data_IF_785539945278
#
_entry.id   IF_785539945278
#
_cell.length_a   1.000
_cell.length_b   1.000
_cell.length_c   1.000
_cell.angle_alpha   90.00
_cell.angle_beta   90.00
_cell.angle_gamma   90.00
#
_symmetry.space_group_name_H-M   'P 1'
#
loop_
_entity.id
_entity.type
_entity.pdbx_description
1 polymer ?
#
# COMPACT_ATOMS: atom_id res chain seq x y z
N UNK A 1 -23.98 -84.80 -16.94
CA UNK A 1 -23.49 -84.19 -15.75
C UNK A 1 -22.32 -83.82 -15.58
N UNK A 2 -22.12 -82.60 -14.71
CA UNK A 2 -21.02 -81.73 -14.27
C UNK A 2 -20.65 -80.40 -14.99
N UNK A 3 -21.47 -79.62 -14.57
CA UNK A 3 -20.85 -77.82 -15.00
C UNK A 3 -19.54 -77.44 -14.21
N UNK A 4 -18.73 -77.12 -14.92
CA UNK A 4 -18.28 -76.34 -13.95
C UNK A 4 -17.57 -74.70 -14.79
N UNK A 5 -17.56 -73.82 -14.35
CA UNK A 5 -17.78 -72.30 -14.29
C UNK A 5 -16.37 -71.85 -14.34
N UNK A 6 -16.03 -70.56 -15.01
CA UNK A 6 -15.02 -69.83 -14.51
C UNK A 6 -13.65 -69.82 -15.71
N UNK A 7 -12.95 -68.64 -16.32
CA UNK A 7 -13.20 -67.14 -16.15
C UNK A 7 -12.76 -66.49 -17.72
N UNK A 8 -13.32 -65.63 -17.93
CA UNK A 8 -13.09 -64.54 -18.55
C UNK A 8 -12.67 -63.76 -18.19
N UNK A 9 -11.25 -63.34 -18.14
CA UNK A 9 -10.54 -62.23 -17.96
C UNK A 9 -10.98 -61.08 -19.15
N UNK A 10 -12.25 -60.10 -18.39
CA UNK A 10 -12.16 -59.16 -19.73
C UNK A 10 -11.31 -58.12 -18.96
N UNK A 11 -10.85 -57.44 -20.29
CA UNK A 11 -9.74 -56.58 -20.28
C UNK A 11 -10.67 -55.04 -20.03
N UNK A 12 -10.74 -54.34 -18.80
CA UNK A 12 -11.54 -53.38 -18.49
C UNK A 12 -10.87 -52.35 -17.19
N UNK A 13 -9.51 -52.12 -17.33
CA UNK A 13 -9.28 -50.61 -16.70
C UNK A 13 -7.79 -50.05 -17.24
N UNK A 14 -8.42 -48.86 -18.28
CA UNK A 14 -7.13 -48.16 -18.25
C UNK A 14 -7.93 -46.67 -19.00
N UNK A 15 -8.35 -46.02 -18.54
CA UNK A 15 -8.63 -44.54 -18.41
C UNK A 15 -8.45 -43.41 -17.57
N UNK A 16 -8.67 -44.23 -16.34
CA UNK A 16 -8.58 -43.75 -14.76
C UNK A 16 -7.61 -43.05 -14.37
N UNK A 17 -6.32 -43.32 -15.12
CA UNK A 17 -4.80 -43.09 -14.41
C UNK A 17 -4.16 -41.78 -15.40
N UNK A 18 -4.83 -41.34 -16.46
CA UNK A 18 -4.44 -40.50 -16.68
C UNK A 18 -5.32 -38.67 -16.35
N UNK A 19 -6.33 -39.36 -15.65
CA UNK A 19 -7.03 -37.85 -14.93
C UNK A 19 -6.64 -37.95 -13.66
N UNK A 20 -5.76 -38.57 -12.56
CA UNK A 20 -5.22 -38.43 -11.73
C UNK A 20 -3.86 -37.68 -11.87
N UNK A 21 -3.25 -37.83 -12.86
CA UNK A 21 -1.89 -36.92 -13.54
C UNK A 21 -2.40 -35.61 -14.01
N UNK A 22 -3.42 -35.49 -13.81
CA UNK A 22 -3.95 -34.09 -14.40
C UNK A 22 -3.93 -32.99 -12.57
N UNK A 23 -3.92 -33.50 -11.68
CA UNK A 23 -3.59 -32.99 -10.29
C UNK A 23 -2.38 -32.01 -11.28
N UNK A 24 -3.25 -30.76 -11.25
CA UNK A 24 -2.67 -29.25 -11.39
C UNK A 24 -1.21 -29.26 -10.28
N UNK A 25 -0.44 -29.80 -10.66
CA UNK A 25 0.84 -28.82 -10.18
C UNK A 25 0.70 -27.51 -10.69
N UNK A 26 0.43 -26.42 -9.59
CA UNK A 26 0.35 -25.53 -9.83
C UNK A 26 1.75 -24.98 -9.81
N UNK A 27 3.22 -25.36 -10.51
CA UNK A 27 4.37 -25.37 -10.17
C UNK A 27 4.03 -23.49 -10.01
N UNK A 28 4.35 -23.29 -8.42
CA UNK A 28 4.38 -21.89 -7.19
C UNK A 28 5.58 -22.05 -7.53
N UNK A 29 6.30 -20.80 -9.02
CA UNK A 29 7.82 -20.69 -9.06
C UNK A 29 8.18 -19.91 -7.96
N UNK A 30 9.33 -20.34 -7.01
CA UNK A 30 9.69 -19.74 -6.58
C UNK A 30 10.72 -18.64 -6.30
N UNK A 31 10.52 -17.31 -6.71
CA UNK A 31 11.12 -16.62 -6.93
C UNK A 31 12.76 -16.60 -6.21
N UNK A 32 14.03 -16.20 -7.14
CA UNK A 32 15.34 -16.21 -6.53
C UNK A 32 15.31 -14.43 -6.53
N UNK A 33 14.90 -13.91 -5.50
CA UNK A 33 15.13 -12.64 -5.61
C UNK A 33 16.80 -12.30 -4.64
N UNK A 34 17.54 -11.15 -5.12
CA UNK A 34 18.30 -10.22 -4.57
C UNK A 34 17.50 -9.63 -3.26
N UNK A 35 18.79 -10.10 -2.31
CA UNK A 35 18.78 -9.77 -0.66
C UNK A 35 19.07 -8.89 -0.24
N UNK A 36 19.22 -7.85 -0.04
CA UNK A 36 19.86 -7.00 0.47
C UNK A 36 20.23 -6.74 2.20
N UNK A 37 21.06 -7.45 2.30
CA UNK A 37 20.79 -7.40 4.05
C UNK A 37 21.24 -6.15 4.71
N UNK A 38 20.68 -5.93 5.27
CA UNK A 38 20.63 -5.38 6.60
C UNK A 38 21.05 -5.15 8.13
N UNK A 39 22.09 -4.46 8.26
CA UNK A 39 22.76 -4.44 9.51
C UNK A 39 21.70 -4.19 10.97
N UNK A 40 21.01 -3.51 10.15
CA UNK A 40 19.91 -3.24 10.58
C UNK A 40 18.25 -2.91 10.34
N UNK A 41 17.57 -3.27 11.43
CA UNK A 41 15.72 -3.32 10.84
C UNK A 41 15.53 -1.74 9.36
N UNK A 42 15.01 -2.37 8.85
CA UNK A 42 14.37 -1.55 7.60
C UNK A 42 13.01 -1.49 8.20
N UNK A 43 12.79 0.05 7.92
CA UNK A 43 11.02 0.62 8.38
C UNK A 43 10.81 0.65 7.18
N UNK A 44 11.61 1.42 6.17
CA UNK A 44 10.48 1.72 4.54
C UNK A 44 11.77 1.70 3.43
N UNK A 45 11.60 1.19 2.63
CA UNK A 45 12.37 1.32 1.36
C UNK A 45 11.37 1.67 0.13
N UNK A 46 12.12 2.36 -0.63
CA UNK A 46 11.25 3.17 -2.13
C UNK A 46 12.54 2.72 -3.39
N UNK A 47 12.13 2.74 -4.50
CA UNK A 47 12.66 3.11 -5.88
C UNK A 47 12.91 4.37 -5.98
N UNK A 48 13.99 4.60 -5.84
CA UNK A 48 14.56 6.26 -6.68
C UNK A 48 14.29 5.69 -8.55
N UNK A 49 14.37 7.32 -8.94
CA UNK A 49 14.14 7.53 -10.41
C UNK A 49 15.14 6.59 -10.83
N UNK A 50 16.49 6.39 -10.48
CA UNK A 50 17.30 5.58 -10.88
C UNK A 50 17.77 4.37 -11.25
N UNK A 51 16.57 3.72 -10.97
CA UNK A 51 16.58 2.27 -10.46
C UNK A 51 17.88 1.85 -9.46
N UNK A 52 17.56 2.92 -8.12
CA UNK A 52 18.05 3.23 -6.76
C UNK A 52 17.38 2.65 -5.82
N UNK A 53 17.66 1.90 -4.62
CA UNK A 53 17.32 1.73 -3.84
C UNK A 53 17.32 2.52 -2.40
N UNK A 54 16.72 3.28 -2.24
CA UNK A 54 16.31 4.27 -1.03
C UNK A 54 15.81 3.64 0.62
N UNK A 55 16.08 3.15 1.62
CA UNK A 55 15.85 2.33 2.82
C UNK A 55 16.02 3.78 3.69
N UNK A 56 15.21 3.00 4.55
CA UNK A 56 15.48 3.98 6.52
C UNK A 56 15.30 2.80 6.99
N UNK A 57 16.54 2.79 7.63
CA UNK A 57 16.87 1.92 9.00
C UNK A 57 16.49 2.62 10.24
N UNK A 58 16.30 1.73 11.24
CA UNK A 58 15.36 2.49 12.36
C UNK A 58 16.59 1.20 13.41
N UNK A 59 17.62 1.57 14.32
CA UNK A 59 18.00 0.77 15.26
C UNK A 59 17.08 0.08 16.33
N UNK A 60 17.50 -0.48 16.83
CA UNK A 60 16.21 -1.39 17.40
C UNK A 60 16.61 -0.07 18.94
N UNK A 61 15.72 0.09 19.84
CA UNK A 61 16.22 0.82 20.92
C UNK A 61 17.00 -0.08 22.12
N UNK A 62 17.99 0.54 22.57
CA UNK A 62 19.03 0.09 23.39
C UNK A 62 18.37 -0.45 24.42
N UNK A 63 18.31 -1.51 24.71
CA UNK A 63 17.89 -2.10 26.36
C UNK A 63 17.52 -0.91 27.32
N UNK A 64 16.36 -0.12 28.25
CA UNK A 64 16.62 1.62 29.13
C UNK A 64 17.03 2.68 28.35
N UNK A 65 17.01 2.87 26.63
CA UNK A 65 17.11 4.06 26.38
C UNK A 65 15.77 4.38 26.32
N UNK A 66 15.31 5.77 26.36
CA UNK A 66 14.13 6.10 25.87
C UNK A 66 13.77 6.05 24.28
N UNK A 67 12.72 6.44 23.85
CA UNK A 67 12.00 6.08 22.49
C UNK A 67 12.88 7.02 21.39
N UNK A 68 13.82 7.58 21.47
CA UNK A 68 14.59 8.66 20.41
C UNK A 68 16.05 7.64 20.25
N UNK A 69 15.89 6.47 19.30
CA UNK A 69 16.41 5.90 18.01
C UNK A 69 16.59 6.52 17.14
N UNK A 70 17.41 7.47 16.92
CA UNK A 70 18.31 8.02 15.17
C UNK A 70 18.17 7.04 14.05
N UNK A 71 17.40 7.30 13.00
CA UNK A 71 17.20 6.82 11.95
C UNK A 71 18.43 7.23 10.85
N UNK A 72 18.31 5.96 10.24
CA UNK A 72 19.58 5.99 9.14
C UNK A 72 18.92 5.78 7.94
N UNK A 73 19.41 6.64 6.65
CA UNK A 73 19.35 6.92 5.15
C UNK A 73 20.22 6.16 4.71
N UNK A 74 19.87 5.14 4.05
CA UNK A 74 20.78 4.75 2.94
C UNK A 74 19.93 4.00 1.50
N UNK A 75 21.07 4.72 0.84
CA UNK A 75 20.95 4.29 -0.56
C UNK A 75 21.71 3.31 -1.12
N UNK A 76 20.95 2.56 -2.43
CA UNK A 76 21.73 0.87 -2.38
C UNK A 76 21.65 0.85 -4.18
N UNK A 77 22.49 0.65 -4.60
CA UNK A 77 22.13 -0.04 -6.31
C UNK A 77 21.47 -0.93 -6.15
N UNK A 78 19.95 -0.89 -6.86
CA UNK A 78 19.10 -2.18 -6.88
C UNK A 78 19.41 -3.65 -7.49
N UNK A 79 20.72 -3.24 -8.43
CA UNK A 79 21.14 -4.32 -9.41
C UNK A 79 22.23 -5.16 -8.17
N UNK A 80 23.06 -4.50 -8.11
CA UNK A 80 24.37 -5.26 -7.25
C UNK A 80 24.08 -5.39 -5.65
N UNK A 81 22.74 -4.87 -4.96
CA UNK A 81 22.87 -4.39 -3.60
C UNK A 81 23.93 -3.86 -2.72
N UNK A 82 25.13 -2.72 -3.66
CA UNK A 82 26.03 -2.13 -3.01
C UNK A 82 25.47 -0.79 -2.45
N UNK A 83 26.05 -0.28 -1.61
CA UNK A 83 25.60 0.55 -0.54
C UNK A 83 26.46 1.53 -1.10
N UNK A 84 25.82 2.42 -2.05
CA UNK A 84 25.93 3.77 -2.78
C UNK A 84 26.32 4.71 -1.47
N UNK A 85 25.23 5.01 -0.90
CA UNK A 85 25.64 6.37 0.36
C UNK A 85 24.60 5.95 1.86
N UNK A 86 25.28 6.70 2.51
CA UNK A 86 24.61 6.28 3.80
C UNK A 86 24.28 7.70 4.74
N UNK A 87 23.47 8.04 6.04
CA UNK A 87 23.51 9.07 6.67
C UNK A 87 22.51 9.19 7.67
N UNK A 88 23.44 8.87 8.65
CA UNK A 88 22.54 8.61 10.04
C UNK A 88 22.11 10.12 10.67
N UNK A 89 21.60 9.90 11.23
CA UNK A 89 20.13 11.32 11.58
C UNK A 89 20.16 10.82 13.30
N UNK A 90 19.84 11.97 14.11
CA UNK A 90 19.33 12.08 15.73
C UNK A 90 18.39 11.77 16.53
N UNK A 91 17.13 12.37 15.10
CA UNK A 91 16.05 11.62 15.19
C UNK A 91 14.92 10.46 14.79
N UNK A 92 14.66 10.34 15.15
CA UNK A 92 13.24 9.38 14.38
C UNK A 92 12.45 9.77 13.17
N UNK A 93 13.03 8.89 12.03
CA UNK A 93 12.17 9.16 10.68
C UNK A 93 10.63 8.29 11.06
N UNK A 94 9.78 9.54 11.02
CA UNK A 94 8.31 9.06 11.04
C UNK A 94 7.59 9.35 9.43
N UNK A 95 6.62 8.24 9.54
CA UNK A 95 5.96 8.65 7.82
C UNK A 95 7.07 9.41 6.77
N UNK A 96 7.86 8.70 6.63
CA UNK A 96 8.78 8.64 5.11
C UNK A 96 8.08 8.66 3.71
N UNK A 97 8.40 9.60 3.04
CA UNK A 97 7.83 9.50 1.57
C UNK A 97 8.69 9.86 0.16
N UNK A 98 8.86 9.21 -0.65
CA UNK A 98 9.90 9.24 -1.73
C UNK A 98 8.73 10.64 -2.60
N UNK A 99 9.14 10.56 -3.48
CA UNK A 99 8.39 11.64 -4.27
C UNK A 99 8.38 10.82 -5.55
N UNK A 100 7.56 10.96 -6.33
CA UNK A 100 7.46 10.55 -7.80
C UNK A 100 8.29 10.29 -8.94
N UNK A 101 8.98 11.50 -8.80
CA UNK A 101 10.68 11.55 -9.42
C UNK A 101 11.43 11.03 -8.86
N UNK A 102 11.60 10.78 -7.63
CA UNK A 102 12.62 10.08 -6.98
C UNK A 102 13.63 10.82 -6.60
N UNK A 103 13.33 12.20 -6.79
CA UNK A 103 14.59 13.54 -6.16
C UNK A 103 14.53 13.68 -4.82
N UNK A 104 13.11 13.60 -4.47
CA UNK A 104 12.89 14.35 -3.18
C UNK A 104 12.10 13.08 -1.89
N UNK A 105 12.89 13.54 -0.61
CA UNK A 105 12.53 12.25 0.66
C UNK A 105 12.05 13.16 1.39
N UNK A 106 10.76 13.23 1.42
CA UNK A 106 10.15 13.23 2.97
C UNK A 106 9.87 12.70 3.97
N UNK A 107 10.25 13.54 5.35
CA UNK A 107 10.07 12.93 6.70
C UNK A 107 9.88 13.26 7.20
N UNK A 108 8.98 13.17 8.46
CA UNK A 108 8.71 13.56 9.75
C UNK A 108 9.72 13.48 10.90
N UNK A 109 9.79 14.36 11.74
CA UNK A 109 10.77 14.21 13.17
C UNK A 109 9.27 14.81 14.19
N UNK A 110 9.62 13.72 15.38
CA UNK A 110 8.94 14.40 16.09
C UNK A 110 9.96 15.50 17.01
N UNK A 111 9.61 16.40 17.06
CA UNK A 111 10.69 17.77 17.78
C UNK A 111 9.94 18.29 19.24
N UNK A 112 10.65 19.36 19.75
CA UNK A 112 10.18 19.32 20.68
C UNK A 112 8.76 19.87 21.52
N UNK A 113 8.10 20.03 22.34
CA UNK A 113 6.81 20.93 22.69
C UNK A 113 5.79 19.76 21.91
N UNK A 114 5.64 18.82 21.10
CA UNK A 114 4.94 17.76 20.70
C UNK A 114 5.08 18.12 18.94
N UNK A 115 5.25 18.89 18.95
CA UNK A 115 4.94 19.30 17.30
C UNK A 115 5.71 18.33 16.46
N UNK A 116 5.24 17.97 15.19
CA UNK A 116 6.13 17.21 14.21
C UNK A 116 6.89 18.32 13.46
N UNK A 117 8.11 18.13 12.83
CA UNK A 117 8.67 18.64 12.01
C UNK A 117 9.17 18.08 10.22
N UNK A 118 8.45 18.43 9.27
CA UNK A 118 9.14 18.41 8.07
C UNK A 118 10.21 18.04 7.63
N UNK A 119 11.11 17.43 7.59
CA UNK A 119 12.55 17.49 6.92
C UNK A 119 12.13 17.09 5.24
N UNK A 120 12.95 17.93 4.31
CA UNK A 120 12.76 17.53 3.07
C UNK A 120 14.48 17.23 2.74
N UNK A 121 14.46 16.23 1.99
CA UNK A 121 16.09 15.78 1.54
C UNK A 121 15.90 14.96 0.04
N UNK A 122 17.21 16.20 -0.64
CA UNK A 122 17.26 15.57 -1.94
C UNK A 122 18.49 14.39 -1.68
N UNK A 123 17.57 12.91 -2.49
CA UNK A 123 18.20 11.98 -2.60
C UNK A 123 19.68 11.78 -3.47
N UNK A 124 19.47 12.69 -4.63
CA UNK A 124 20.60 12.28 -5.81
C UNK A 124 22.17 13.04 -4.67
N UNK A 125 22.58 13.84 -4.43
CA UNK A 125 23.05 14.87 -3.50
C UNK A 125 23.24 14.54 -2.05
N UNK A 126 23.46 12.80 -1.79
CA UNK A 126 23.85 12.49 -0.68
C UNK A 126 22.76 12.57 0.12
N UNK A 127 21.50 12.55 0.64
CA UNK A 127 20.34 13.49 1.21
C UNK A 127 20.74 14.64 2.08
N UNK A 128 21.05 15.62 1.17
CA UNK A 128 21.12 17.04 1.79
C UNK A 128 19.65 17.30 2.34
N UNK A 129 19.97 18.15 3.42
CA UNK A 129 18.63 18.08 3.98
C UNK A 129 18.12 20.17 4.15
N UNK A 130 16.91 19.98 3.97
CA UNK A 130 16.61 21.50 3.69
C UNK A 130 16.11 21.61 5.55
N UNK A 131 16.34 23.04 5.81
CA UNK A 131 15.78 23.32 7.16
C UNK A 131 14.24 22.55 7.46
N UNK A 132 14.38 21.94 8.64
CA UNK A 132 13.10 21.38 9.06
C UNK A 132 11.64 22.54 9.14
N UNK A 133 10.65 22.27 8.91
CA UNK A 133 9.58 22.99 8.59
C UNK A 133 8.59 22.69 10.08
N UNK A 134 8.07 23.35 10.91
CA UNK A 134 7.21 22.89 11.86
C UNK A 134 5.81 23.00 11.11
N UNK A 135 5.11 21.17 11.13
CA UNK A 135 4.05 21.50 10.33
C UNK A 135 3.03 21.79 11.68
N UNK A 136 3.21 22.31 12.03
CA UNK A 136 1.93 22.77 13.53
C UNK A 136 1.06 21.25 13.77
N UNK A 137 1.03 20.39 13.56
CA UNK A 137 0.39 19.39 13.90
C UNK A 137 1.12 18.82 15.53
N UNK A 138 0.09 18.39 15.96
CA UNK A 138 0.54 17.55 17.66
C UNK A 138 0.25 15.71 17.66
N UNK A 139 0.05 15.42 16.04
CA UNK A 139 -0.37 13.77 16.04
C UNK A 139 0.21 13.52 14.70
N UNK A 140 0.85 12.81 14.66
CA UNK A 140 2.23 11.44 13.73
C UNK A 140 0.97 12.19 12.10
N UNK A 141 1.13 13.12 11.53
CA UNK A 141 0.87 13.57 10.05
C UNK A 141 1.16 11.89 9.28
N UNK A 142 0.32 11.68 8.39
CA UNK A 142 0.97 11.16 7.21
C UNK A 142 1.50 12.10 5.90
N UNK A 143 2.27 12.15 5.28
CA UNK A 143 3.16 12.84 4.09
C UNK A 143 2.97 11.89 3.09
N UNK A 144 2.02 12.58 2.34
CA UNK A 144 1.32 12.21 0.57
C UNK A 144 2.30 12.93 -0.41
N UNK A 145 2.65 13.02 -1.54
CA UNK A 145 3.16 13.33 -2.80
C UNK A 145 2.19 13.47 -2.97
N UNK A 146 2.25 14.66 -4.21
CA UNK A 146 1.33 14.52 -5.44
C UNK A 146 1.91 13.92 -6.68
N UNK A 147 0.86 13.62 -7.48
CA UNK A 147 1.50 12.65 -8.48
C UNK A 147 2.79 13.68 -9.25
N UNK A 148 2.96 14.67 -9.44
CA UNK A 148 3.71 15.59 -10.45
C UNK A 148 5.02 15.86 -9.36
N UNK A 149 5.29 15.48 -8.19
CA UNK A 149 6.22 15.84 -7.55
C UNK A 149 5.81 17.55 -7.14
N UNK A 150 5.56 18.52 -7.18
CA UNK A 150 5.37 19.60 -7.03
C UNK A 150 4.75 19.48 -5.73
N UNK A 151 4.39 18.79 -4.78
CA UNK A 151 4.10 19.53 -3.35
C UNK A 151 3.99 18.42 -2.99
N UNK A 152 3.73 18.57 -1.27
CA UNK A 152 3.46 17.54 -0.50
C UNK A 152 2.03 17.79 0.36
N UNK A 153 1.30 17.15 0.61
CA UNK A 153 0.21 17.16 1.26
C UNK A 153 0.40 16.25 3.10
N UNK A 154 0.15 16.92 3.94
CA UNK A 154 0.19 16.46 5.32
C UNK A 154 -1.48 16.29 5.73
N UNK A 155 -1.21 15.13 5.99
CA UNK A 155 -2.80 14.70 6.23
C UNK A 155 -2.80 14.19 8.20
N UNK A 156 -3.40 15.13 8.56
CA UNK A 156 -3.29 14.43 10.38
C UNK A 156 -4.69 14.13 10.57
N UNK A 157 -5.17 13.51 12.06
CA UNK A 157 -6.40 13.56 12.64
C UNK A 157 -7.39 14.74 12.38
N UNK A 158 -6.73 15.91 12.60
CA UNK A 158 -7.55 17.10 12.59
C UNK A 158 -7.40 17.83 11.31
N UNK A 159 -6.46 17.63 10.37
CA UNK A 159 -6.84 18.24 8.69
C UNK A 159 -6.15 17.52 7.74
N UNK A 160 -6.20 17.90 6.58
CA UNK A 160 -5.46 18.13 5.28
C UNK A 160 -5.07 19.28 4.91
N UNK A 161 -3.43 19.47 4.57
CA UNK A 161 -2.82 20.55 4.39
C UNK A 161 -1.67 20.38 3.16
N UNK A 162 -1.65 20.96 2.20
CA UNK A 162 -1.14 21.05 0.91
C UNK A 162 0.22 22.39 1.47
N UNK A 163 1.06 21.93 0.72
CA UNK A 163 2.27 23.04 0.87
C UNK A 163 3.28 22.27 -0.80
N UNK A 164 3.17 23.21 -1.65
CA UNK A 164 3.70 23.37 -2.57
C UNK A 164 5.47 23.15 -2.74
N UNK A 165 5.95 22.53 -3.26
CA UNK A 165 7.29 22.32 -3.44
C UNK A 165 8.29 23.47 -2.76
N UNK A 166 8.19 24.62 -4.04
CA UNK A 166 8.69 25.78 -3.57
C UNK A 166 8.25 26.36 -2.11
N UNK A 167 7.26 26.35 -1.89
CA UNK A 167 6.81 26.59 -0.48
C UNK A 167 7.52 25.81 0.52
N UNK A 168 7.85 24.67 -0.09
CA UNK A 168 8.67 24.23 1.11
C UNK A 168 10.34 24.25 1.33
N UNK A 169 10.51 24.37 0.21
CA UNK A 169 12.01 24.39 -0.12
C UNK A 169 12.25 25.83 -0.05
N UNK A 170 11.21 26.91 0.08
CA UNK A 170 11.40 28.47 0.49
C UNK A 170 11.39 28.25 2.05
N UNK A 171 10.86 27.13 2.85
CA UNK A 171 10.81 27.12 3.92
C UNK A 171 9.66 28.10 4.63
N UNK A 172 8.66 28.68 3.63
CA UNK A 172 7.26 29.60 3.76
C UNK A 172 6.20 28.97 5.19
N UNK A 173 6.63 29.58 6.43
CA UNK A 173 5.84 28.74 7.45
C UNK A 173 4.21 28.99 7.28
N UNK A 174 4.32 30.14 6.08
CA UNK A 174 2.90 30.42 5.17
C UNK A 174 2.01 29.81 4.30
N UNK A 175 3.08 28.89 3.84
CA UNK A 175 2.78 28.19 2.86
C UNK A 175 1.96 26.58 2.50
N UNK A 176 1.92 25.59 4.17
CA UNK A 176 0.66 25.29 4.65
C UNK A 176 -0.56 25.71 4.12
N UNK A 177 -1.53 25.53 2.84
CA UNK A 177 -2.90 25.96 2.75
C UNK A 177 -3.86 24.70 3.33
N UNK A 178 -4.47 25.12 4.74
CA UNK A 178 -5.27 24.15 4.95
C UNK A 178 -6.60 23.68 3.75
N UNK A 179 -6.37 23.02 3.58
CA UNK A 179 -7.81 21.61 2.48
C UNK A 179 -9.04 21.62 3.01
N UNK A 180 -8.89 21.15 4.30
CA UNK A 180 -10.26 20.80 5.33
C UNK A 180 -9.71 20.89 6.73
N UNK A 181 -10.92 21.00 7.45
CA UNK A 181 -10.96 21.43 8.83
C UNK A 181 -11.96 19.76 9.15
N UNK A 182 -11.58 19.47 10.09
CA UNK A 182 -12.53 18.13 11.06
C UNK A 182 -12.14 16.98 10.56
N UNK A 183 -11.52 16.11 11.35
CA UNK A 183 -11.49 14.53 11.58
C UNK A 183 -11.21 13.37 10.16
N UNK A 184 -9.75 14.14 9.96
CA UNK A 184 -9.40 12.96 9.01
C UNK A 184 -9.31 11.91 9.08
N UNK A 185 -9.70 10.74 8.27
CA UNK A 185 -9.11 8.97 8.64
C UNK A 185 -8.00 8.97 8.37
N UNK A 186 -7.55 7.85 9.14
CA UNK A 186 -6.32 7.17 9.31
C UNK A 186 -5.43 6.61 7.54
N UNK A 187 -5.79 7.16 6.73
CA UNK A 187 -5.45 7.22 5.12
C UNK A 187 -6.29 7.77 4.43
N UNK A 188 -5.66 8.06 3.52
CA UNK A 188 -5.94 8.94 1.92
C UNK A 188 -5.29 8.52 0.93
N UNK A 189 -5.40 8.28 -0.55
CA UNK A 189 -4.54 8.28 -1.62
C UNK A 189 -4.92 9.20 -2.80
N UNK A 190 -4.05 9.88 -3.34
CA UNK A 190 -4.70 10.79 -4.38
C UNK A 190 -4.97 9.63 -5.62
N UNK A 191 -5.17 10.04 -6.50
CA UNK A 191 -5.40 9.65 -7.98
C UNK A 191 -4.33 9.98 -8.94
N UNK A 192 -3.61 8.81 -9.74
CA UNK A 192 -2.57 9.45 -10.36
C UNK A 192 -2.48 10.95 -11.35
N UNK A 193 -3.97 11.21 -11.79
CA UNK A 193 -3.77 12.66 -12.07
C UNK A 193 -4.09 13.45 -11.57
N UNK A 194 -3.94 13.35 -10.24
CA UNK A 194 -4.72 14.66 -8.72
C UNK A 194 -6.05 14.78 -9.28
N UNK A 195 -6.61 14.50 -9.49
CA UNK A 195 -8.03 14.94 -9.51
C UNK A 195 -8.66 14.33 -8.80
N UNK A 196 -9.31 12.99 -7.93
CA UNK A 196 -9.40 12.98 -6.99
C UNK A 196 -8.48 12.80 -5.54
N UNK A 197 -8.80 12.68 -4.35
CA UNK A 197 -8.96 12.10 -3.51
C UNK A 197 -9.75 10.60 -3.08
N UNK A 198 -9.06 9.85 -2.44
CA UNK A 198 -9.98 8.43 -2.13
C UNK A 198 -9.06 8.81 -0.42
N UNK A 199 -10.50 8.02 0.49
CA UNK A 199 -10.46 8.37 2.16
C UNK A 199 -10.80 6.83 2.66
N UNK A 200 -10.72 6.27 3.33
CA UNK A 200 -11.65 5.28 4.78
C UNK A 200 -12.09 6.07 5.61
N UNK A 201 -13.24 6.71 5.65
CA UNK A 201 -13.63 7.00 7.09
C UNK A 201 -13.49 6.46 7.88
N UNK A 202 -13.36 6.76 9.29
CA UNK A 202 -13.31 5.76 10.26
C UNK A 202 -14.69 5.91 10.88
N UNK A 203 -15.31 4.69 11.70
CA UNK A 203 -16.64 5.05 12.37
C UNK A 203 -17.34 5.81 13.13
N UNK A 204 -18.13 6.37 12.72
CA UNK A 204 -18.93 7.53 13.16
C UNK A 204 -18.10 8.53 13.38
N UNK A 205 -19.18 9.72 12.72
CA UNK A 205 -19.78 10.91 12.82
C UNK A 205 -21.04 10.76 11.82
N UNK A 206 -22.10 10.40 12.67
CA UNK A 206 -23.54 10.67 11.52
C UNK A 206 -23.87 12.42 11.94
N UNK A 207 -22.71 13.14 11.63
CA UNK A 207 -22.89 14.60 11.64
C UNK A 207 -23.15 15.45 10.61
N UNK A 208 -24.04 15.59 10.11
CA UNK A 208 -24.61 16.58 9.08
C UNK A 208 -24.48 16.12 7.61
N UNK A 209 -25.27 15.30 6.71
CA UNK A 209 -25.53 15.44 5.26
C UNK A 209 -26.14 16.94 5.04
N UNK A 210 -25.99 18.01 5.34
CA UNK A 210 -25.96 19.00 5.16
C UNK A 210 -27.25 19.41 3.43
N UNK A 211 -28.32 19.39 3.22
CA UNK A 211 -29.11 20.04 1.96
C UNK A 211 -28.20 20.92 1.69
N UNK A 212 -26.99 21.10 0.58
CA UNK A 212 -27.34 21.92 -0.43
C UNK A 212 -28.01 21.89 -1.26
N UNK A 213 -28.53 22.92 -2.17
CA UNK A 213 -29.57 23.19 -3.26
C UNK A 213 -28.71 22.33 -4.26
N UNK A 214 -29.95 21.67 -4.98
CA UNK A 214 -30.53 20.78 -5.72
C UNK A 214 -29.21 21.05 -6.98
N UNK A 215 -28.44 20.20 -7.75
CA UNK A 215 -27.86 20.11 -8.88
C UNK A 215 -28.57 19.03 -9.80
N UNK A 216 -28.77 20.00 -10.99
CA UNK A 216 -29.59 19.15 -12.00
C UNK A 216 -29.54 17.58 -12.43
N UNK A 217 -28.61 17.05 -11.72
CA UNK A 217 -28.34 15.66 -12.53
C UNK A 217 -28.32 14.52 -11.27
N UNK A 218 -28.82 14.58 -10.18
CA UNK A 218 -28.91 13.45 -9.10
C UNK A 218 -28.93 12.41 -9.09
N UNK A 219 -28.44 11.39 -8.85
CA UNK A 219 -27.85 9.93 -8.86
C UNK A 219 -27.90 9.71 -7.31
N UNK A 220 -28.76 9.86 -6.29
CA UNK A 220 -27.87 8.79 -5.49
C UNK A 220 -27.86 7.76 -5.05
N UNK A 221 -26.64 6.75 -5.18
CA UNK A 221 -26.97 5.50 -5.10
C UNK A 221 -27.39 5.66 -3.66
N UNK A 222 -28.59 4.79 -3.90
CA UNK A 222 -28.81 4.18 -1.88
C UNK A 222 -28.86 2.56 -2.58
N UNK A 223 -27.80 1.65 -2.68
CA UNK A 223 -27.72 0.32 -2.39
C UNK A 223 -27.40 0.27 -0.47
N UNK A 224 -28.62 -0.22 -0.17
CA UNK A 224 -28.51 -0.53 1.67
C UNK A 224 -28.20 -1.97 1.18
N UNK A 225 -26.72 -2.10 1.40
CA UNK A 225 -26.43 -2.88 2.22
C UNK A 225 -25.63 -2.95 3.41
N UNK A 226 -26.79 -3.44 4.90
CA UNK A 226 -26.49 -3.54 6.01
C UNK A 226 -25.59 -3.23 6.95
N UNK A 227 -24.94 -2.67 7.72
CA UNK A 227 -23.93 -2.46 9.11
C UNK A 227 -22.80 -2.44 8.59
N UNK A 228 -22.32 -1.39 7.65
CA UNK A 228 -20.39 -1.32 7.83
C UNK A 228 -20.60 0.16 8.32
N UNK A 229 -20.06 0.81 9.63
CA UNK A 229 -19.73 2.11 9.14
C UNK A 229 -19.02 3.23 8.86
N UNK A 230 -17.94 1.85 8.29
CA UNK A 230 -16.63 2.45 7.41
C UNK A 230 -17.07 2.32 6.46
N UNK A 231 -17.32 3.57 5.35
CA UNK A 231 -17.30 4.04 4.16
C UNK A 231 -15.90 4.64 3.88
N UNK A 232 -15.79 4.28 2.43
CA UNK A 232 -14.79 4.92 1.33
C UNK A 232 -15.23 6.04 0.35
N UNK A 233 -14.91 7.19 0.99
CA UNK A 233 -15.83 8.66 0.09
C UNK A 233 -13.87 8.71 -1.03
N UNK A 234 -14.58 9.13 -2.25
CA UNK A 234 -13.68 10.15 -3.14
C UNK A 234 -14.49 11.02 -3.07
N UNK A 235 -13.45 11.99 -3.68
CA UNK A 235 -13.90 13.09 -3.69
C UNK A 235 -13.12 13.78 -5.30
N UNK A 236 -13.84 14.75 -5.79
CA UNK A 236 -12.78 15.48 -6.29
C UNK A 236 -12.07 16.05 -5.39
N UNK A 237 -10.79 17.10 -6.44
CA UNK A 237 -9.80 18.01 -6.16
C UNK A 237 -9.62 18.94 -7.01
N UNK A 238 -9.16 20.09 -6.33
CA UNK A 238 -9.42 20.04 -5.07
C UNK A 238 -10.47 20.48 -4.12
N UNK A 239 -11.56 20.76 -5.26
CA UNK A 239 -13.13 21.55 -4.49
C UNK A 239 -13.80 20.37 -3.70
N UNK A 240 -13.42 18.68 -3.29
CA UNK A 240 -13.52 17.99 -2.47
C UNK A 240 -14.69 17.53 -2.09
N UNK A 241 -15.97 17.50 -3.84
CA UNK A 241 -17.17 17.33 -3.35
C UNK A 241 -17.06 15.39 -3.55
N UNK A 242 -17.42 15.42 -2.74
CA UNK A 242 -17.97 13.39 -2.84
C UNK A 242 -18.71 13.08 -3.82
N UNK A 243 -17.83 12.31 -4.99
CA UNK A 243 -17.89 12.04 -5.87
C UNK A 243 -18.57 10.87 -6.24
N UNK A 244 -17.65 9.77 -5.15
CA UNK A 244 -18.63 8.66 -4.51
C UNK A 244 -18.47 8.20 -2.84
N UNK A 245 -19.37 7.29 -2.80
CA UNK A 245 -19.23 6.02 -1.48
C UNK A 245 -19.79 5.09 -1.93
N UNK A 246 -18.59 4.66 -1.01
CA UNK A 246 -18.99 2.71 -0.87
C UNK A 246 -18.47 2.39 0.21
N UNK A 247 -19.78 1.42 0.37
CA UNK A 247 -19.61 0.03 1.68
C UNK A 247 -18.92 -0.21 2.07
N UNK A 248 -18.35 -0.59 2.91
CA UNK A 248 -17.09 -1.72 3.36
C UNK A 248 -16.35 -1.32 4.57
N UNK A 249 -16.44 -2.25 5.50
CA UNK A 249 -15.03 -2.46 6.29
C UNK A 249 -13.56 -2.06 5.53
N UNK A 250 -13.38 -1.10 5.80
CA UNK A 250 -11.64 -0.83 4.94
C UNK A 250 -10.83 -1.42 5.79
N UNK A 251 -9.96 -2.47 5.28
CA UNK A 251 -9.10 -2.86 6.56
C UNK A 251 -7.69 -1.90 6.29
N UNK A 252 -7.54 -1.13 4.97
CA UNK A 252 -6.25 -0.45 4.64
C UNK A 252 -7.14 0.98 3.76
N UNK A 253 -5.97 1.92 3.42
CA UNK A 253 -6.21 2.89 2.17
C UNK A 253 -6.56 2.44 1.33
N UNK A 254 -7.67 3.08 0.85
CA UNK A 254 -7.96 2.39 -0.86
C UNK A 254 -6.55 3.03 -1.86
N UNK A 255 -6.66 2.66 -2.78
CA UNK A 255 -5.49 2.91 -3.73
C UNK A 255 -6.09 2.75 -5.08
N UNK A 256 -5.44 3.90 -5.76
CA UNK A 256 -6.07 4.00 -7.67
C UNK A 256 -5.90 3.49 -8.25
N UNK A 257 -6.45 2.69 -9.35
CA UNK A 257 -5.53 1.77 -10.71
C UNK A 257 -4.29 3.32 -11.09
N UNK A 258 -3.61 2.94 -11.87
CA UNK A 258 -2.53 3.52 -12.52
C UNK A 258 -3.07 4.54 -13.69
N UNK A 259 -4.61 4.50 -14.37
CA UNK A 259 -4.89 4.85 -14.99
C UNK A 259 -5.94 6.04 -14.17
N UNK A 260 -5.77 5.79 -12.78
CA UNK A 260 -6.81 6.88 -12.23
C UNK A 260 -8.38 6.70 -12.59
N UNK A 261 -8.55 5.83 -13.71
CA UNK A 261 -10.02 5.66 -14.05
C UNK A 261 -10.86 4.65 -13.00
N UNK A 262 -10.00 4.02 -12.09
CA UNK A 262 -10.49 2.85 -11.04
C UNK A 262 -9.97 3.05 -9.12
N UNK A 263 -10.88 2.69 -8.19
CA UNK A 263 -11.06 2.68 -7.47
C UNK A 263 -10.49 1.66 -6.83
N UNK A 264 -9.59 0.90 -6.13
CA UNK A 264 -9.54 -0.37 -5.21
C UNK A 264 -9.55 -0.61 -3.94
N UNK A 265 -10.78 -0.99 -3.37
CA UNK A 265 -11.00 -1.03 -1.87
C UNK A 265 -10.96 -2.74 -1.50
N UNK A 266 -9.89 -2.39 -0.25
CA UNK A 266 -10.33 -4.20 0.42
C UNK A 266 -11.14 -3.93 1.08
N UNK A 267 -12.39 -4.80 1.21
CA UNK A 267 -13.60 -4.81 1.50
C UNK A 267 -13.06 -6.87 2.44
N UNK A 268 -12.98 -6.25 4.18
CA UNK A 268 -13.27 -8.03 4.11
C UNK A 268 -14.92 -7.98 5.00
N UNK A 269 -15.55 -9.06 4.59
CA UNK A 269 -16.72 -10.17 5.22
C UNK A 269 -16.05 -10.96 6.12
N UNK A 270 -16.75 -10.40 7.24
CA UNK A 270 -16.36 -10.90 8.46
C UNK A 270 -17.59 -11.91 8.93
N UNK A 271 -17.56 -13.58 9.16
CA UNK A 271 -18.47 -14.26 9.89
C UNK A 271 -18.61 -14.26 11.71
N UNK A 272 -18.84 -12.67 12.07
CA UNK A 272 -18.73 -12.32 13.51
C UNK A 272 -17.48 -11.95 14.09
N UNK A 273 -16.39 -12.89 13.88
CA UNK A 273 -15.01 -13.26 14.74
C UNK A 273 -13.64 -13.17 13.10
N UNK A 274 -14.53 -13.73 12.05
CA UNK A 274 -13.36 -13.80 11.40
C UNK A 274 -13.43 -13.45 9.77
N UNK A 275 -12.07 -12.70 9.04
CA UNK A 275 -12.21 -12.55 7.93
C UNK A 275 -12.65 -14.01 6.52
N UNK A 276 -13.33 -14.03 6.26
CA UNK A 276 -13.77 -15.04 5.56
C UNK A 276 -13.47 -14.55 4.28
N UNK A 277 -13.54 -13.57 3.95
CA UNK A 277 -12.85 -13.38 1.84
C UNK A 277 -12.53 -11.87 2.19
N UNK A 278 -11.86 -11.36 1.46
CA UNK A 278 -11.15 -10.62 1.39
C UNK A 278 -11.92 -9.87 -0.46
N UNK A 279 -12.65 -9.08 -0.48
CA UNK A 279 -12.60 -8.78 -1.89
C UNK A 279 -12.19 -7.42 -2.36
N UNK A 280 -11.76 -7.11 -3.75
CA UNK A 280 -11.04 -6.50 -4.24
C UNK A 280 -12.09 -5.64 -5.32
N UNK A 281 -12.94 -4.50 -4.49
CA UNK A 281 -14.07 -3.87 -5.35
C UNK A 281 -13.02 -2.65 -6.18
N UNK A 282 -12.84 -2.89 -7.62
CA UNK A 282 -12.46 -2.28 -8.69
C UNK A 282 -13.48 -1.18 -8.74
N UNK A 283 -13.59 0.14 -8.26
CA UNK A 283 -14.33 0.60 -8.80
C UNK A 283 -14.27 1.59 -9.99
N UNK A 284 -15.18 1.61 -11.33
CA UNK A 284 -14.71 2.60 -12.26
C UNK A 284 -15.28 4.06 -12.14
N UNK A 285 -14.29 5.06 -12.23
CA UNK A 285 -14.76 5.98 -11.64
C UNK A 285 -15.61 7.15 -12.70
N UNK A 286 -15.02 6.66 -14.20
CA UNK A 286 -16.24 7.38 -15.69
C UNK A 286 -17.66 6.78 -15.45
N UNK A 287 -17.85 5.77 -15.18
CA UNK A 287 -19.11 4.83 -15.00
C UNK A 287 -19.91 4.83 -13.86
N UNK A 288 -19.27 4.75 -12.47
CA UNK A 288 -19.76 4.96 -11.57
C UNK A 288 -20.07 3.44 -11.09
N UNK A 289 -19.57 2.61 -11.81
CA UNK A 289 -19.71 0.90 -11.68
C UNK A 289 -19.19 0.56 -10.89
N UNK A 290 -19.30 -0.64 -9.93
CA UNK A 290 -18.63 -1.65 -9.03
C UNK A 290 -18.48 -2.63 -9.80
N UNK A 291 -17.08 -3.04 -10.06
CA UNK A 291 -16.80 -4.18 -10.19
C UNK A 291 -16.03 -4.91 -9.29
N UNK A 292 -16.96 -6.17 -8.98
CA UNK A 292 -15.81 -7.13 -7.50
C UNK A 292 -15.07 -7.94 -8.03
N UNK A 293 -13.50 -7.64 -8.05
CA UNK A 293 -12.69 -9.17 -8.79
C UNK A 293 -12.53 -10.14 -7.37
N UNK A 294 -13.47 -10.88 -6.90
CA UNK A 294 -13.03 -11.91 -6.10
C UNK A 294 -11.78 -11.96 -6.05
N UNK A 295 -11.19 -12.11 -5.10
CA UNK A 295 -9.88 -12.83 -4.85
C UNK A 295 -9.75 -13.78 -4.11
N UNK A 296 -9.50 -15.29 -4.26
CA UNK A 296 -9.31 -16.38 -3.86
C UNK A 296 -7.86 -16.40 -3.26
N UNK A 297 -7.96 -15.67 -2.07
CA UNK A 297 -7.33 -15.84 -0.59
C UNK A 297 -7.33 -16.35 0.15
N UNK A 298 -6.30 -17.16 0.91
CA UNK A 298 -7.18 -18.12 1.90
C UNK A 298 -7.36 -17.53 3.05
N UNK A 299 -8.19 -17.28 3.90
CA UNK A 299 -9.05 -16.70 5.04
C UNK A 299 -8.11 -16.38 6.25
N UNK A 300 -7.11 -17.45 6.25
CA UNK A 300 -5.69 -16.77 7.17
C UNK A 300 -4.54 -16.20 6.71
N UNK A 301 -5.12 -15.71 5.10
CA UNK A 301 -3.68 -15.21 4.60
C UNK A 301 -4.33 -13.43 4.76
N UNK A 302 -5.61 -13.25 5.00
CA UNK A 302 -6.29 -12.27 5.32
C UNK A 302 -6.00 -11.53 6.80
N UNK A 303 -5.92 -12.37 7.67
CA UNK A 303 -5.75 -11.51 8.59
C UNK A 303 -4.66 -10.20 8.72
N UNK A 304 -5.18 -8.92 8.22
CA UNK A 304 -4.10 -8.00 8.08
C UNK A 304 -3.90 -7.45 6.92
N UNK A 305 -4.21 -7.77 5.69
CA UNK A 305 -3.93 -7.37 4.24
C UNK A 305 -4.51 -5.29 4.77
N UNK A 306 -3.23 -4.81 5.29
CA UNK A 306 -3.30 -3.52 5.59
C UNK A 306 -2.78 -2.69 4.10
N UNK A 307 -2.22 -3.75 3.35
CA UNK A 307 -2.03 -2.66 1.99
C UNK A 307 -1.60 -3.89 0.81
N UNK A 308 -3.04 -3.02 -0.22
CA UNK A 308 -2.78 -3.60 -1.75
C UNK A 308 -2.44 -2.19 -2.55
N UNK A 309 -1.39 -2.75 -3.50
CA UNK A 309 -0.71 -1.70 -4.61
C UNK A 309 -0.89 -2.70 -6.03
N UNK A 310 -1.59 -1.34 -6.72
CA UNK A 310 -0.64 -2.02 -8.79
C UNK A 310 0.27 -1.81 -8.97
N UNK A 311 0.99 -2.53 -9.57
CA UNK A 311 1.95 -2.00 -10.72
C UNK A 311 1.98 -1.11 -11.67
N UNK A 312 2.77 -0.32 -11.46
CA UNK A 312 2.38 1.15 -12.53
C UNK A 312 1.70 0.96 -13.68
N UNK A 313 2.02 0.09 -14.45
CA UNK A 313 0.95 -0.52 -15.62
C UNK A 313 -0.31 -1.11 -15.32
N UNK A 314 -0.58 -1.19 -14.23
CA UNK A 314 -1.71 -1.57 -13.72
C UNK A 314 -2.24 -3.45 -14.03
N UNK A 315 -1.48 -4.24 -14.27
CA UNK A 315 -1.67 -5.48 -14.81
C UNK A 315 -1.21 -6.15 -13.41
N UNK A 316 -0.87 -6.23 -12.62
CA UNK A 316 -0.07 -6.93 -11.02
C UNK A 316 -0.78 -6.02 -9.87
N UNK A 317 -1.25 -7.04 -8.99
CA UNK A 317 -1.72 -6.37 -7.85
C UNK A 317 -0.76 -7.09 -6.87
N UNK A 318 0.02 -6.34 -5.59
CA UNK A 318 0.57 -6.83 -5.06
C UNK A 318 -0.17 -6.99 -3.88
N UNK A 319 -0.79 -7.60 -2.71
CA UNK A 319 -1.41 -7.94 -1.70
C UNK A 319 -0.02 -8.28 -0.14
N UNK A 320 -0.56 -7.46 0.73
CA UNK A 320 0.86 -7.83 1.70
C UNK A 320 -0.14 -8.31 2.79
N UNK A 321 0.29 -9.70 3.51
CA UNK A 321 -0.10 -10.24 4.26
C UNK A 321 0.44 -9.62 5.52
N UNK A 322 -0.08 -9.20 6.66
CA UNK A 322 0.81 -8.16 7.95
C UNK A 322 1.68 -10.00 8.44
N UNK A 323 1.40 -10.97 8.02
CA UNK A 323 2.26 -12.38 9.05
C UNK A 323 3.45 -12.79 8.22
N UNK A 324 3.15 -12.52 7.03
CA UNK A 324 4.45 -14.18 6.41
C UNK A 324 4.46 -13.44 4.94
N UNK A 325 4.02 -13.29 3.83
CA UNK A 325 4.32 -13.14 2.73
C UNK A 325 3.49 -12.10 2.12
N UNK A 326 3.67 -11.59 0.48
CA UNK A 326 3.48 -11.12 -0.49
C UNK A 326 2.81 -12.08 -1.30
N UNK A 327 1.20 -11.58 -2.02
CA UNK A 327 0.51 -12.21 -2.74
C UNK A 327 0.77 -11.65 -3.85
N UNK A 328 1.06 -12.49 -5.39
CA UNK A 328 1.26 -11.60 -6.51
C UNK A 328 -0.29 -11.83 -7.38
N UNK A 329 -1.35 -10.78 -7.66
CA UNK A 329 -1.94 -11.55 -8.50
C UNK A 329 -2.39 -10.37 -10.05
N UNK A 330 -3.03 -11.12 -10.88
CA UNK A 330 -3.40 -10.38 -12.03
C UNK A 330 -4.54 -9.31 -12.02
N UNK A 331 -4.54 -8.13 -12.28
CA UNK A 331 -5.31 -7.23 -11.81
C UNK A 331 -6.83 -7.61 -12.47
N UNK A 332 -6.36 -7.95 -13.57
CA UNK A 332 -7.76 -8.14 -14.43
C UNK A 332 -7.96 -9.29 -14.07
N UNK A 333 -7.85 -10.66 -13.72
CA UNK A 333 -8.78 -11.82 -13.22
C UNK A 333 -9.32 -11.88 -11.95
N UNK A 334 -7.65 -11.36 -11.20
CA UNK A 334 -7.75 -11.63 -9.97
C UNK A 334 -7.43 -13.02 -9.58
N UNK A 335 -6.79 -14.11 -10.50
CA UNK A 335 -5.74 -14.81 -10.42
C UNK A 335 -4.76 -15.12 -9.62
N UNK A 336 -4.47 -15.60 -8.57
CA UNK A 336 -2.86 -15.80 -7.92
C UNK A 336 -1.90 -16.04 -9.01
N UNK A 337 -1.02 -15.31 -9.20
CA UNK A 337 0.39 -15.40 -10.04
C UNK A 337 1.64 -16.00 -9.53
N UNK A 338 1.33 -15.39 -8.41
CA UNK A 338 2.76 -15.48 -7.52
C UNK A 338 3.26 -15.74 -5.97
N UNK A 339 3.68 -15.88 -5.39
CA UNK A 339 3.71 -15.78 -3.36
C UNK A 339 5.27 -15.75 -3.15
N UNK A 340 5.53 -14.50 -2.40
CA UNK A 340 7.17 -14.38 -1.71
C UNK A 340 6.81 -15.92 -0.92
N UNK A 341 8.09 -16.15 -0.32
CA UNK A 341 8.44 -16.87 0.72
C UNK A 341 7.92 -16.26 2.06
N UNK A 342 7.65 -17.93 2.44
CA UNK A 342 6.61 -17.30 3.67
C UNK A 342 7.69 -17.12 4.87
N UNK A 343 8.17 -16.46 5.90
CA UNK A 343 8.90 -16.22 6.95
C UNK A 343 8.27 -16.94 8.00
N UNK A 344 9.18 -17.16 9.52
CA UNK A 344 8.81 -17.49 10.41
C UNK A 344 8.88 -16.25 10.84
N UNK A 345 7.42 -16.12 11.60
CA UNK A 345 6.30 -15.17 12.24
C UNK A 345 7.58 -14.07 12.75
N UNK A 346 7.65 -12.52 12.26
CA UNK A 346 7.75 -11.64 12.63
C UNK A 346 7.75 -10.96 14.20
N UNK A 347 8.72 -10.47 14.48
CA UNK A 347 8.19 -9.62 15.81
C UNK A 347 6.89 -8.90 15.52
N UNK A 348 6.58 -8.92 16.66
CA UNK A 348 4.75 -8.30 16.95
C UNK A 348 4.56 -6.85 16.53
N UNK A 349 5.93 -5.94 16.13
CA UNK A 349 6.08 -4.25 16.44
C UNK A 349 6.26 -3.99 14.82
N UNK A 350 6.77 -4.71 13.81
CA UNK A 350 6.55 -4.38 12.18
C UNK A 350 4.89 -3.87 11.41
N UNK A 351 5.02 -2.35 11.43
CA UNK A 351 3.74 -1.94 10.86
C UNK A 351 4.25 -0.96 9.89
N UNK A 352 3.53 -1.18 9.05
CA UNK A 352 2.94 -0.39 7.78
C UNK A 352 4.48 -0.04 6.93
N UNK A 353 3.70 -0.16 5.59
CA UNK A 353 4.72 -0.01 3.85
C UNK A 353 5.64 -0.71 3.64
N UNK A 354 6.05 -1.80 3.31
CA UNK A 354 7.39 -2.42 3.01
C UNK A 354 7.00 -2.96 1.61
N UNK A 355 7.04 -2.59 0.86
CA UNK A 355 7.14 -2.78 -0.72
C UNK A 355 6.54 -1.29 -1.90
N UNK A 356 7.20 -1.29 -2.77
CA UNK A 356 7.03 -0.35 -3.86
C UNK A 356 7.52 -0.89 -4.55
N UNK A 357 7.09 -0.67 -6.49
CA UNK A 357 7.25 -1.10 -7.18
C UNK A 357 8.25 -0.46 -8.27
N UNK A 358 9.04 -0.82 -8.93
CA UNK A 358 9.98 -0.04 -9.44
C UNK A 358 9.03 0.86 -10.67
N UNK A 359 9.64 2.06 -11.02
CA UNK A 359 9.14 2.50 -12.04
C UNK A 359 8.25 2.56 -13.11
N UNK A 360 9.21 1.62 -13.48
CA UNK A 360 8.69 0.28 -14.77
C UNK A 360 7.69 -0.98 -14.87
N UNK A 361 7.14 -1.05 -13.45
CA UNK A 361 6.59 -2.31 -13.04
C UNK A 361 7.36 -3.61 -12.97
N UNK A 362 8.42 -3.62 -13.21
CA UNK A 362 9.43 -4.67 -13.68
C UNK A 362 9.62 -5.57 -12.05
N UNK A 363 9.47 -4.75 -11.46
CA UNK A 363 10.22 -5.19 -9.99
C UNK A 363 9.36 -5.01 -8.92
N UNK A 364 9.29 -5.19 -8.09
CA UNK A 364 8.83 -5.14 -6.39
C UNK A 364 9.39 -5.33 -5.40
N UNK A 365 9.45 -4.36 -4.90
CA UNK A 365 10.75 -4.36 -3.98
C UNK A 365 9.82 -4.82 -2.53
N UNK A 366 9.86 -5.55 -1.29
CA UNK A 366 9.90 -5.58 0.33
C UNK A 366 10.94 -5.84 0.98
N UNK A 367 10.47 -4.66 2.01
CA UNK A 367 11.09 -4.48 3.31
C UNK A 367 10.97 -5.90 4.59
N UNK A 368 11.87 -6.41 5.16
CA UNK A 368 12.24 -7.35 6.08
C UNK A 368 12.83 -7.00 6.84
N UNK A 369 12.49 -7.18 8.52
CA UNK A 369 13.62 -7.07 9.44
C UNK A 369 15.26 -7.15 9.23
N UNK A 370 15.23 -8.16 8.61
CA UNK A 370 16.61 -8.50 8.03
C UNK A 370 17.20 -8.08 7.16
N UNK A 371 16.46 -6.87 6.30
CA UNK A 371 17.13 -6.41 4.76
C UNK A 371 15.83 -6.09 4.02
N UNK A 372 16.00 -6.39 2.62
CA UNK A 372 15.38 -5.54 1.49
C UNK A 372 15.11 -7.15 0.66
N UNK A 373 13.61 -7.55 -0.31
CA UNK A 373 13.63 -8.37 -0.83
C UNK A 373 13.11 -7.91 -2.32
N UNK A 374 14.07 -8.09 -3.68
CA UNK A 374 13.28 -7.64 -4.68
C UNK A 374 13.05 -8.73 -5.98
N UNK A 375 11.74 -8.27 -5.90
CA UNK A 375 10.92 -9.25 -6.40
C UNK A 375 11.13 -9.39 -7.92
N UNK A 376 11.41 -10.00 -9.09
CA UNK A 376 11.44 -9.91 -10.45
C UNK A 376 10.10 -10.09 -11.21
N UNK A 377 9.35 -9.21 -11.28
CA UNK A 377 7.78 -9.48 -12.41
C UNK A 377 8.03 -9.79 -13.63
N UNK A 378 9.18 -9.14 -14.34
CA UNK A 378 8.49 -10.21 -15.58
C UNK A 378 8.39 -11.53 -16.03
N UNK A 379 9.06 -12.16 -14.81
CA UNK A 379 8.77 -13.62 -14.96
C UNK A 379 7.70 -14.49 -14.43
N UNK A 380 6.34 -13.21 -13.75
CA UNK A 380 4.94 -13.40 -13.47
C UNK A 380 4.36 -13.56 -14.86
N UNK A 381 4.78 -12.76 -16.12
CA UNK A 381 3.60 -12.62 -16.71
C UNK A 381 3.38 -14.27 -17.69
N UNK A 382 2.19 -14.66 -17.87
CA UNK A 382 2.21 -16.42 -18.41
C UNK A 382 2.50 -16.37 -19.59
#
# INVERSE_FOLDING_TARGET
MKKHYLREIVLLSAPLLLIVGIVLFVQIRRMRAPFINSNMPIRAAFFGADGEIVSIGIPAPAPGAGAASGATLARFNAKSGEKISEVSQNSMVLSPALSPDGHWLASLSLGAFGHYFLSLREVQNGFYERAPLDTGSKTVPRLVWNQKSSGLYLLDKNRAAFCGLNDVVLQSQNGWKQVFGNKFPEGATFSPDGEFVAFSSAPHTVEEIVPGPQTPAGRAFKTTLGYYEDAIKVCSWPDLKVVATFPGDGLGPPTFTPDGHSLLATACFKDGFSVVSAHIARFDLQTFKTRFVKIEADANSLFGMQNARFSPDGRVLVAMNSRISHSFYSAASGRLLSQSRELKAPPRNYWRENGDFSRDGRQFLSVWPEGIEIHDLWEMEP
#
